data_IF_545185232985
#
_entry.id   IF_545185232985
#
_cell.length_a   1.000
_cell.length_b   1.000
_cell.length_c   1.000
_cell.angle_alpha   90.00
_cell.angle_beta   90.00
_cell.angle_gamma   90.00
#
_symmetry.space_group_name_H-M   'P 1'
#
loop_
_entity.id
_entity.type
_entity.pdbx_description
1 polymer ?
#
# COMPACT_ATOMS: atom_id res chain seq x y z
N UNK A 1 -42.77 12.63 -52.82
CA UNK A 1 -42.86 13.76 -52.56
C UNK A 1 -43.66 13.59 -50.32
N UNK A 2 -42.48 14.37 -49.68
CA UNK A 2 -42.45 15.37 -49.18
C UNK A 2 -41.34 16.07 -48.33
N UNK A 3 -40.51 17.11 -48.40
CA UNK A 3 -40.11 17.95 -47.53
C UNK A 3 -40.95 18.72 -46.45
N UNK A 4 -40.10 19.31 -45.48
CA UNK A 4 -39.02 19.37 -44.65
C UNK A 4 -39.48 19.40 -43.02
N UNK A 5 -38.55 19.71 -41.92
CA UNK A 5 -38.19 20.72 -41.50
C UNK A 5 -37.91 20.19 -40.02
N UNK A 6 -36.27 20.27 -39.59
CA UNK A 6 -35.34 20.81 -38.69
C UNK A 6 -35.68 20.64 -37.53
N UNK A 7 -34.92 20.51 -36.01
CA UNK A 7 -33.23 20.79 -35.99
C UNK A 7 -32.86 20.25 -34.30
N UNK A 8 -32.25 19.33 -33.79
CA UNK A 8 -30.70 20.11 -34.35
C UNK A 8 -29.94 19.06 -33.00
N UNK A 9 -28.97 18.60 -33.58
CA UNK A 9 -27.31 18.25 -32.91
C UNK A 9 -27.28 17.94 -31.96
N UNK A 10 -26.33 16.24 -31.57
CA UNK A 10 -25.45 16.27 -30.81
C UNK A 10 -24.31 16.40 -31.17
N UNK A 11 -23.16 16.17 -30.73
CA UNK A 11 -21.88 16.28 -30.62
C UNK A 11 -21.22 14.40 -30.11
N UNK A 12 -20.18 13.78 -31.16
CA UNK A 12 -19.00 14.14 -30.43
C UNK A 12 -17.88 13.28 -31.29
N UNK A 13 -16.98 13.41 -31.77
CA UNK A 13 -15.41 12.85 -31.83
C UNK A 13 -15.46 11.97 -33.14
N UNK A 14 -14.57 12.62 -33.81
CA UNK A 14 -13.40 11.25 -35.02
C UNK A 14 -12.33 12.58 -35.53
N UNK A 15 -11.36 11.95 -34.48
CA UNK A 15 -10.03 12.05 -35.14
C UNK A 15 -9.94 11.85 -36.92
N UNK A 16 -8.87 13.02 -37.55
CA UNK A 16 -8.36 12.55 -38.78
C UNK A 16 -6.79 12.58 -38.45
N UNK A 17 -5.74 11.93 -39.09
CA UNK A 17 -4.40 11.68 -39.11
C UNK A 17 -4.05 12.01 -40.27
N UNK A 18 -3.61 12.98 -40.51
CA UNK A 18 -2.37 13.43 -41.88
C UNK A 18 -1.37 13.78 -41.59
N UNK A 19 -0.01 13.26 -42.19
CA UNK A 19 0.80 13.86 -42.57
C UNK A 19 1.63 15.14 -42.13
N UNK A 20 2.62 14.53 -41.55
CA UNK A 20 4.51 15.67 -41.38
C UNK A 20 5.24 15.46 -42.74
N UNK A 21 5.77 16.89 -42.76
CA UNK A 21 6.94 16.94 -44.28
C UNK A 21 8.39 17.29 -43.41
N UNK A 22 9.26 16.62 -43.83
CA UNK A 22 10.96 17.12 -43.01
C UNK A 22 11.19 17.70 -43.79
N UNK A 23 12.31 18.44 -42.82
CA UNK A 23 12.91 20.33 -43.87
C UNK A 23 14.06 20.27 -44.80
N UNK A 24 13.68 21.22 -45.16
CA UNK A 24 14.69 21.59 -46.41
C UNK A 24 15.47 23.36 -45.53
N UNK A 25 16.87 23.16 -46.26
CA UNK A 25 18.25 23.58 -45.98
C UNK A 25 18.28 24.98 -46.79
N UNK A 26 18.65 26.00 -46.05
CA UNK A 26 19.84 27.01 -46.36
C UNK A 26 18.50 28.22 -47.02
N UNK A 27 18.54 29.53 -46.01
CA UNK A 27 19.90 30.92 -46.60
C UNK A 27 19.34 31.58 -45.13
N UNK A 28 20.38 32.45 -45.14
CA UNK A 28 20.57 33.43 -43.83
C UNK A 28 20.04 34.65 -44.04
N UNK A 29 19.17 34.91 -43.12
CA UNK A 29 19.04 36.18 -43.17
C UNK A 29 19.23 37.17 -41.49
N UNK A 30 20.39 38.13 -41.89
CA UNK A 30 20.65 39.26 -40.34
C UNK A 30 19.63 39.61 -39.95
N UNK A 31 19.32 39.67 -38.57
CA UNK A 31 18.59 40.63 -37.43
C UNK A 31 19.36 40.66 -36.47
N UNK A 32 20.14 41.89 -36.66
CA UNK A 32 20.65 42.67 -35.46
C UNK A 32 19.17 43.26 -34.53
N UNK A 33 20.00 43.06 -33.46
CA UNK A 33 18.86 43.55 -31.74
C UNK A 33 20.12 44.45 -31.42
N UNK A 34 19.88 45.47 -31.33
CA UNK A 34 20.88 46.51 -30.60
C UNK A 34 19.98 46.40 -28.87
N UNK A 35 21.14 46.09 -28.05
CA UNK A 35 21.08 46.36 -26.66
C UNK A 35 21.87 47.54 -26.40
N UNK A 36 20.87 48.24 -25.69
CA UNK A 36 21.47 49.77 -25.05
C UNK A 36 21.78 49.04 -23.62
N UNK A 37 22.88 50.14 -23.52
CA UNK A 37 24.05 50.26 -22.20
C UNK A 37 22.24 50.09 -20.98
N UNK A 38 23.28 49.21 -20.08
CA UNK A 38 22.75 49.72 -18.17
C UNK A 38 23.71 49.27 -17.68
N UNK A 39 24.44 50.31 -16.66
CA UNK A 39 25.30 49.67 -16.06
C UNK A 39 24.63 49.20 -14.95
N UNK A 40 25.62 48.10 -14.36
CA UNK A 40 25.18 47.11 -12.74
C UNK A 40 25.90 48.02 -11.44
N UNK A 41 24.88 48.58 -11.28
CA UNK A 41 25.18 48.74 -9.85
C UNK A 41 25.60 48.34 -8.58
N UNK A 42 26.63 48.09 -7.92
CA UNK A 42 26.80 47.02 -6.83
C UNK A 42 25.57 47.05 -5.80
N UNK A 43 24.99 45.71 -5.90
CA UNK A 43 24.13 45.27 -4.46
C UNK A 43 24.88 43.51 -4.40
N UNK A 44 25.14 43.27 -2.91
CA UNK A 44 25.92 41.89 -2.63
C UNK A 44 24.86 40.80 -3.26
N UNK A 45 25.86 39.97 -3.56
CA UNK A 45 25.11 38.54 -3.59
C UNK A 45 25.97 37.51 -2.68
N UNK A 46 25.03 37.04 -1.58
CA UNK A 46 25.95 36.09 -0.56
C UNK A 46 26.93 35.35 -1.15
N UNK A 47 28.09 34.87 -0.70
CA UNK A 47 29.25 34.05 -1.01
C UNK A 47 28.55 32.68 -0.88
N UNK A 48 28.68 32.12 -1.96
CA UNK A 48 29.00 30.36 -1.75
C UNK A 48 29.82 29.92 -2.42
N UNK A 49 30.93 29.50 -1.44
CA UNK A 49 32.09 28.98 -1.53
C UNK A 49 32.29 28.52 -2.55
N UNK A 50 32.78 28.59 -3.62
CA UNK A 50 32.98 27.74 -4.84
C UNK A 50 34.54 26.92 -4.62
N UNK A 51 34.69 26.21 -3.59
CA UNK A 51 36.03 25.45 -3.62
C UNK A 51 35.35 23.88 -3.51
N UNK A 52 34.57 23.30 -4.01
CA UNK A 52 34.58 21.76 -4.28
C UNK A 52 33.55 21.15 -5.26
N UNK A 53 34.14 21.72 -6.72
CA UNK A 53 33.69 21.10 -7.83
C UNK A 53 35.19 20.65 -8.94
N UNK A 54 36.21 20.74 -8.44
CA UNK A 54 37.48 19.97 -9.34
C UNK A 54 37.71 18.42 -8.79
N UNK A 55 37.50 17.93 -9.99
CA UNK A 55 38.18 16.41 -9.76
C UNK A 55 39.32 16.61 -9.61
N UNK A 56 39.67 16.12 -8.28
CA UNK A 56 41.46 16.06 -8.41
C UNK A 56 41.43 14.49 -8.63
N UNK A 57 42.55 14.62 -9.54
CA UNK A 57 42.71 13.20 -10.22
C UNK A 57 44.04 12.39 -9.95
N UNK A 58 44.41 11.38 -9.36
CA UNK A 58 45.55 10.99 -9.14
C UNK A 58 46.60 11.33 -9.88
N UNK A 59 48.21 11.05 -9.59
CA UNK A 59 48.81 10.41 -10.86
C UNK A 59 49.32 10.22 -11.48
N UNK A 60 48.18 8.73 -11.39
CA UNK A 60 47.32 7.29 -12.11
C UNK A 60 46.75 7.48 -13.50
N UNK A 61 45.79 8.76 -13.07
CA UNK A 61 44.72 8.97 -13.54
C UNK A 61 43.59 8.46 -13.09
N UNK A 62 43.44 8.33 -12.02
CA UNK A 62 41.94 7.81 -11.05
C UNK A 62 41.16 8.80 -10.71
N UNK A 63 40.25 9.31 -10.58
CA UNK A 63 39.67 10.21 -10.02
C UNK A 63 39.26 9.91 -8.08
N UNK A 64 39.98 10.53 -7.45
CA UNK A 64 39.63 10.72 -6.36
C UNK A 64 38.32 11.43 -6.26
N UNK A 65 37.53 10.48 -5.77
CA UNK A 65 36.15 11.24 -5.37
C UNK A 65 36.45 11.26 -3.40
N UNK A 66 36.00 12.47 -2.99
CA UNK A 66 35.97 13.06 -1.88
C UNK A 66 34.83 11.33 -0.78
N UNK A 67 35.35 11.09 0.59
CA UNK A 67 33.64 10.28 0.84
C UNK A 67 32.55 11.06 1.20
N UNK A 68 31.85 10.36 0.34
CA UNK A 68 30.73 10.92 0.67
C UNK A 68 29.67 11.42 1.93
N UNK A 69 29.67 12.66 1.77
CA UNK A 69 28.86 13.57 3.50
C UNK A 69 27.64 12.38 3.50
N UNK A 70 27.47 12.25 4.72
CA UNK A 70 26.40 11.46 5.44
C UNK A 70 25.19 12.41 4.98
N UNK A 71 24.74 12.94 4.09
CA UNK A 71 23.48 13.53 3.80
C UNK A 71 22.25 12.10 4.51
N UNK A 72 22.00 12.62 5.51
CA UNK A 72 20.77 12.25 6.04
C UNK A 72 19.79 12.15 5.50
N UNK A 73 19.34 10.93 4.67
CA UNK A 73 18.68 10.92 3.49
C UNK A 73 17.16 11.91 3.26
N UNK A 74 17.18 13.23 2.76
CA UNK A 74 16.29 13.93 2.86
C UNK A 74 14.94 13.20 2.72
N UNK A 75 13.84 13.16 3.54
CA UNK A 75 12.55 11.65 3.54
C UNK A 75 11.81 12.86 2.48
N UNK A 76 11.61 12.15 1.76
CA UNK A 76 11.06 12.98 0.11
C UNK A 76 9.55 12.58 0.94
N UNK A 77 9.02 13.83 0.31
CA UNK A 77 7.17 14.08 1.17
C UNK A 77 6.74 13.12 0.10
N UNK A 78 6.03 11.69 0.44
CA UNK A 78 5.50 10.68 -0.01
C UNK A 78 4.21 10.73 0.31
N UNK A 79 2.84 10.49 -0.58
CA UNK A 79 1.85 10.91 -0.12
C UNK A 79 1.37 9.19 -0.79
N UNK A 80 0.55 8.55 0.24
CA UNK A 80 0.09 7.14 -0.05
C UNK A 80 -1.62 7.14 0.07
N UNK A 81 -2.06 6.30 -1.08
CA UNK A 81 -3.98 6.48 -0.76
C UNK A 81 -3.92 5.14 -0.60
N UNK A 82 -5.21 5.00 0.38
CA UNK A 82 -5.84 3.61 0.71
C UNK A 82 -7.16 3.49 0.91
N UNK A 83 -7.21 2.90 -0.72
CA UNK A 83 -8.92 2.56 -1.48
C UNK A 83 -9.48 1.52 0.16
N UNK A 84 -11.07 2.55 0.46
CA UNK A 84 -11.72 1.50 1.01
C UNK A 84 -12.90 1.39 0.63
N UNK A 85 -13.58 -0.81 0.71
CA UNK A 85 -14.35 -0.99 0.35
C UNK A 85 -15.70 0.24 1.24
N UNK A 86 -17.32 0.15 0.25
CA UNK A 86 -18.19 0.95 0.69
C UNK A 86 -18.64 0.33 2.14
N UNK A 87 -19.15 -1.22 1.97
CA UNK A 87 -19.35 -1.73 3.50
C UNK A 87 -18.53 -1.83 5.10
N UNK A 88 -17.19 -0.88 4.74
CA UNK A 88 -16.27 -0.31 5.82
C UNK A 88 -16.32 0.61 5.86
N UNK A 89 -17.38 1.63 5.02
CA UNK A 89 -17.28 3.05 5.59
C UNK A 89 -17.87 3.64 6.70
N UNK A 90 -18.82 2.72 7.46
CA UNK A 90 -19.46 3.24 8.46
C UNK A 90 -18.67 2.75 9.41
N UNK A 91 -18.07 1.43 9.87
CA UNK A 91 -17.21 1.76 11.11
C UNK A 91 -15.90 2.26 10.90
N UNK A 92 -15.35 2.48 9.94
CA UNK A 92 -14.39 3.31 10.24
C UNK A 92 -14.59 4.95 10.28
N UNK A 93 -15.91 5.91 10.03
CA UNK A 93 -16.39 6.55 10.61
C UNK A 93 -16.22 6.77 12.20
N UNK A 94 -17.07 5.37 12.66
CA UNK A 94 -16.86 5.20 14.62
C UNK A 94 -15.47 4.80 14.77
N UNK A 95 -14.88 4.47 14.07
CA UNK A 95 -13.52 3.40 15.02
C UNK A 95 -12.41 4.31 14.80
N UNK A 96 -12.99 6.01 13.78
CA UNK A 96 -11.78 6.87 13.33
C UNK A 96 -10.87 7.38 14.27
N UNK A 97 -11.91 8.08 15.60
CA UNK A 97 -11.38 8.55 16.87
C UNK A 97 -10.21 7.25 17.66
N UNK A 98 -9.92 6.40 17.18
CA UNK A 98 -9.05 5.52 18.23
C UNK A 98 -8.06 4.76 16.53
N UNK A 99 -8.31 4.86 15.48
CA UNK A 99 -7.45 5.11 14.44
C UNK A 99 -5.99 5.80 14.01
N UNK A 100 -7.04 7.15 14.19
CA UNK A 100 -5.82 8.57 13.79
C UNK A 100 -4.85 8.40 15.19
N UNK A 101 -5.32 8.26 16.20
CA UNK A 101 -4.41 8.87 17.67
C UNK A 101 -3.02 8.21 17.12
N UNK A 102 -2.89 6.51 17.16
CA UNK A 102 -1.69 6.01 16.60
C UNK A 102 -1.08 5.91 15.71
N UNK A 103 -1.56 6.25 14.66
CA UNK A 103 -0.63 7.01 13.79
C UNK A 103 0.11 8.12 13.38
N UNK A 104 -0.86 8.98 14.02
CA UNK A 104 -0.11 10.48 14.18
C UNK A 104 1.17 10.41 15.54
N UNK A 105 0.38 9.56 16.73
CA UNK A 105 2.05 9.71 17.82
C UNK A 105 2.72 8.65 17.78
N UNK A 106 2.57 7.41 16.93
CA UNK A 106 3.83 7.18 17.03
C UNK A 106 4.17 6.95 16.23
N UNK A 107 3.85 7.00 14.57
CA UNK A 107 4.10 6.98 13.27
C UNK A 107 4.52 8.23 12.65
N UNK A 108 4.12 9.74 13.50
CA UNK A 108 4.46 10.78 13.14
C UNK A 108 3.10 11.27 11.54
N UNK A 109 2.44 10.49 11.25
CA UNK A 109 1.98 10.88 10.15
C UNK A 109 0.56 11.43 9.91
N UNK A 110 0.61 12.41 8.63
CA UNK A 110 -0.26 13.31 8.40
C UNK A 110 -1.33 12.63 7.76
N UNK A 111 -2.60 12.28 8.14
CA UNK A 111 -3.59 11.45 7.71
C UNK A 111 -4.95 11.87 7.58
N UNK A 112 -5.50 12.06 6.21
CA UNK A 112 -6.84 12.57 5.86
C UNK A 112 -7.93 11.81 5.52
N UNK A 113 -9.09 11.53 5.81
CA UNK A 113 -10.33 10.44 5.21
C UNK A 113 -10.53 11.40 3.98
N UNK A 114 -10.32 10.90 3.07
CA UNK A 114 -11.83 11.83 1.93
C UNK A 114 -13.13 10.41 1.96
N UNK A 115 -13.70 11.07 2.20
CA UNK A 115 -15.54 10.22 1.97
C UNK A 115 -15.81 10.65 0.73
N UNK A 116 -15.40 11.62 -0.51
CA UNK A 116 -16.24 11.49 -1.45
C UNK A 116 -15.10 9.98 -2.68
N UNK A 117 -14.01 10.12 -2.16
CA UNK A 117 -13.30 9.50 -3.03
C UNK A 117 -13.28 7.89 -1.73
N UNK A 118 -13.73 7.70 -1.30
CA UNK A 118 -13.64 6.31 -0.32
C UNK A 118 -12.66 6.18 -0.42
N UNK A 119 -11.01 6.60 0.43
CA UNK A 119 -10.07 6.74 0.67
C UNK A 119 -9.19 6.83 1.95
N UNK A 120 -8.10 6.71 2.23
CA UNK A 120 -8.19 7.35 3.58
C UNK A 120 -6.25 7.49 2.58
N UNK A 121 -5.87 8.52 3.03
CA UNK A 121 -5.05 9.68 2.75
C UNK A 121 -3.76 10.13 3.36
N UNK A 122 -2.47 9.14 3.64
CA UNK A 122 -1.12 9.40 4.34
C UNK A 122 -0.34 9.93 3.80
N UNK A 123 0.21 10.86 4.62
CA UNK A 123 1.54 12.04 3.83
C UNK A 123 2.80 11.95 5.61
N UNK A 124 3.36 11.53 4.41
CA UNK A 124 4.99 11.61 5.61
C UNK A 124 5.04 13.15 6.18
N UNK A 125 5.54 13.49 7.63
CA UNK A 125 5.64 14.74 7.77
C UNK A 125 7.56 14.73 7.99
N UNK A 126 7.84 15.58 8.25
CA UNK A 126 9.30 16.58 8.72
C UNK A 126 9.50 15.80 9.83
N UNK A 127 8.35 15.53 10.70
CA UNK A 127 8.86 14.28 12.23
C UNK A 127 9.10 13.04 12.06
N UNK A 128 8.45 12.57 10.61
CA UNK A 128 8.92 11.23 10.40
C UNK A 128 9.99 10.74 10.23
N UNK A 129 10.86 9.93 11.62
CA UNK A 129 11.71 9.74 11.26
C UNK A 129 12.67 8.40 10.46
N UNK A 130 11.65 6.96 10.59
CA UNK A 130 11.48 6.04 9.83
C UNK A 130 10.68 5.74 8.35
N UNK A 131 11.98 5.27 7.36
CA UNK A 131 11.43 5.50 6.39
C UNK A 131 10.12 4.29 5.90
N UNK A 132 10.58 3.27 7.06
CA UNK A 132 9.29 2.29 7.52
C UNK A 132 7.54 2.60 7.76
N UNK A 133 7.72 3.73 8.01
CA UNK A 133 6.33 4.36 8.76
C UNK A 133 5.10 4.41 8.08
N UNK A 134 5.53 4.75 6.75
CA UNK A 134 4.60 4.88 5.91
C UNK A 134 4.15 3.22 5.12
N UNK A 135 4.37 2.38 5.67
CA UNK A 135 4.48 1.50 5.30
C UNK A 135 3.34 0.75 5.83
N UNK A 136 3.57 0.65 7.11
CA UNK A 136 3.48 0.52 8.29
C UNK A 136 2.22 0.82 8.56
N UNK A 137 1.59 2.45 8.04
CA UNK A 137 0.75 3.20 8.40
C UNK A 137 -0.19 2.71 7.32
N UNK A 138 0.08 2.22 5.93
CA UNK A 138 -0.54 1.58 4.84
C UNK A 138 -0.88 0.14 5.21
N UNK A 139 -0.30 -0.36 5.98
CA UNK A 139 -0.71 -1.66 6.47
C UNK A 139 -1.47 -1.95 7.41
N UNK A 140 -1.63 -0.64 8.48
CA UNK A 140 -2.45 -0.63 9.52
C UNK A 140 -3.98 -0.40 8.90
N UNK A 141 -4.11 0.37 7.87
CA UNK A 141 -5.23 1.15 7.09
C UNK A 141 -5.87 -0.08 6.42
N UNK A 142 -4.80 -0.84 5.37
CA UNK A 142 -5.18 -1.87 4.82
C UNK A 142 -6.06 -3.20 5.81
N UNK A 143 -5.25 -3.37 6.77
CA UNK A 143 -6.01 -4.58 8.10
C UNK A 143 -7.55 -3.84 8.24
N UNK A 144 -7.48 -3.10 8.47
CA UNK A 144 -8.86 -2.35 8.91
C UNK A 144 -9.77 -2.40 7.87
N UNK A 145 -9.17 -2.52 6.20
CA UNK A 145 -9.99 -2.41 5.08
C UNK A 145 -10.36 -4.18 4.60
N UNK A 146 -9.32 -4.81 5.46
CA UNK A 146 -9.79 -6.20 4.98
C UNK A 146 -10.81 -6.73 6.20
N UNK A 147 -10.93 -6.37 7.25
CA UNK A 147 -12.39 -6.33 8.73
C UNK A 147 -11.50 -6.92 9.68
N UNK A 148 -10.21 -6.21 9.97
CA UNK A 148 -9.49 -6.69 11.25
C UNK A 148 -10.45 -5.80 12.38
N UNK A 149 -10.02 -6.02 13.69
CA UNK A 149 -10.70 -4.86 14.59
C UNK A 149 -9.48 -4.14 15.00
N UNK A 150 -9.70 -2.89 14.92
CA UNK A 150 -8.81 -1.78 15.49
C UNK A 150 -8.02 -2.48 16.27
N UNK A 151 -7.88 -2.90 17.44
CA UNK A 151 -7.44 -3.47 18.55
C UNK A 151 -6.30 -4.22 18.00
N UNK A 152 -6.61 -5.14 17.22
CA UNK A 152 -5.61 -6.27 16.01
C UNK A 152 -5.03 -5.44 15.32
N UNK A 153 -5.48 -4.72 14.83
CA UNK A 153 -4.58 -3.44 13.57
C UNK A 153 -3.22 -2.61 14.58
N UNK A 154 -3.78 -2.51 15.64
CA UNK A 154 -2.42 -1.31 16.43
C UNK A 154 -1.61 -2.65 17.21
N UNK A 155 -1.52 -4.12 17.04
CA UNK A 155 -0.74 -4.97 17.12
C UNK A 155 0.55 -4.69 15.94
N UNK A 156 -0.02 -4.47 14.89
CA UNK A 156 1.08 -4.35 13.28
C UNK A 156 1.73 -3.18 13.87
N UNK A 157 1.45 -2.06 14.40
CA UNK A 157 1.97 -1.09 14.63
C UNK A 157 2.85 -1.25 15.51
N UNK A 158 2.71 -2.20 16.28
CA UNK A 158 3.39 -1.93 17.68
C UNK A 158 4.56 -3.31 17.21
N UNK A 159 4.55 -4.95 16.67
CA UNK A 159 5.25 -5.57 16.08
C UNK A 159 5.41 -5.96 15.00
N UNK A 160 6.32 -6.14 14.38
CA UNK A 160 7.25 -5.76 12.78
C UNK A 160 6.96 -7.06 12.07
N UNK A 161 7.04 -8.37 12.99
CA UNK A 161 6.75 -9.59 12.94
C UNK A 161 5.65 -10.24 12.01
N UNK A 162 4.64 -9.53 12.19
CA UNK A 162 3.44 -9.66 12.27
C UNK A 162 2.81 -9.09 10.81
N UNK A 163 2.11 -10.52 9.73
CA UNK A 163 2.31 -10.41 8.28
C UNK A 163 0.50 -10.39 8.48
N UNK A 164 0.17 -9.81 7.38
CA UNK A 164 -1.53 -10.22 6.82
C UNK A 164 -1.06 -10.87 5.64
N UNK A 165 -2.08 -12.37 5.24
CA UNK A 165 -1.90 -13.19 4.21
C UNK A 165 -3.32 -13.08 3.78
N UNK A 166 -3.79 -13.00 2.69
CA UNK A 166 -5.15 -13.25 2.29
C UNK A 166 -4.91 -14.76 1.13
N UNK A 167 -6.32 -15.26 1.23
CA UNK A 167 -6.22 -16.46 1.05
C UNK A 167 -7.67 -16.58 0.17
N UNK A 168 -7.86 -17.18 -1.12
CA UNK A 168 -9.05 -17.24 -1.47
C UNK A 168 -9.55 -19.17 -1.34
N UNK A 169 -10.89 -19.70 -1.08
CA UNK A 169 -10.60 -21.00 -0.96
C UNK A 169 -11.24 -21.54 -2.33
N UNK A 170 -11.20 -20.78 -3.77
CA UNK A 170 -11.17 -21.30 -5.08
C UNK A 170 -9.50 -21.67 -5.30
N UNK A 171 -8.44 -21.52 -4.58
CA UNK A 171 -6.89 -21.67 -5.15
C UNK A 171 -6.96 -23.38 -4.47
N UNK A 172 -7.41 -23.81 -3.03
CA UNK A 172 -7.85 -24.95 -2.70
C UNK A 172 -7.86 -25.85 -3.93
N UNK A 173 -9.22 -25.57 -4.18
CA UNK A 173 -10.11 -26.45 -4.66
C UNK A 173 -11.19 -25.56 -5.64
N UNK A 174 -11.37 -26.11 -6.60
CA UNK A 174 -12.49 -25.75 -7.54
C UNK A 174 -14.09 -25.86 -6.96
N UNK A 175 -14.36 -25.33 -5.79
CA UNK A 175 -15.61 -25.39 -5.05
C UNK A 175 -17.05 -24.52 -6.14
N UNK A 176 -17.64 -24.91 -6.09
CA UNK A 176 -19.28 -23.99 -6.73
C UNK A 176 -20.08 -24.32 -6.18
N UNK A 177 -20.81 -23.38 -5.84
CA UNK A 177 -22.37 -23.15 -5.21
C UNK A 177 -22.44 -23.40 -3.64
N UNK A 178 -22.92 -24.63 -3.61
CA UNK A 178 -23.25 -25.81 -2.30
C UNK A 178 -22.07 -26.20 -1.96
N UNK A 179 -21.09 -26.42 -2.36
CA UNK A 179 -19.35 -27.20 -1.58
C UNK A 179 -19.17 -25.81 -1.23
N UNK A 180 -18.87 -24.79 -1.90
CA UNK A 180 -18.45 -23.64 -1.28
C UNK A 180 -19.06 -23.25 0.40
N UNK A 181 -20.22 -22.84 0.27
CA UNK A 181 -21.04 -22.65 1.24
C UNK A 181 -20.70 -23.57 2.22
N UNK A 182 -20.85 -24.83 2.01
CA UNK A 182 -20.35 -26.21 3.03
C UNK A 182 -18.92 -26.21 3.65
N UNK A 183 -18.38 -25.39 2.55
CA UNK A 183 -16.48 -25.15 3.28
C UNK A 183 -16.84 -24.41 4.06
N UNK A 184 -17.12 -22.88 3.76
CA UNK A 184 -17.60 -21.66 4.82
C UNK A 184 -18.34 -22.19 6.26
N UNK A 185 -18.82 -22.51 6.23
CA UNK A 185 -19.50 -23.25 6.91
C UNK A 185 -18.98 -24.16 7.98
N UNK A 186 -18.14 -25.20 7.25
CA UNK A 186 -16.57 -26.05 8.27
C UNK A 186 -15.66 -24.86 8.87
N UNK A 187 -15.59 -23.94 8.33
CA UNK A 187 -13.86 -23.37 8.72
C UNK A 187 -15.04 -22.30 10.28
N UNK A 188 -16.10 -21.89 9.53
CA UNK A 188 -16.38 -21.45 10.80
C UNK A 188 -16.95 -21.82 11.95
N UNK A 189 -17.41 -22.98 11.70
CA UNK A 189 -18.30 -23.83 12.89
C UNK A 189 -19.46 -23.49 13.17
N UNK A 190 -20.15 -23.88 14.59
CA UNK A 190 -21.46 -23.50 14.77
C UNK A 190 -21.10 -22.37 15.79
N UNK A 191 -21.39 -20.89 15.34
CA UNK A 191 -21.20 -19.98 15.94
C UNK A 191 -19.88 -19.51 15.93
N UNK A 192 -19.19 -19.69 15.01
CA UNK A 192 -17.52 -19.76 15.22
C UNK A 192 -16.62 -20.22 15.54
N UNK A 193 -17.59 -21.49 16.31
CA UNK A 193 -16.55 -22.02 17.43
C UNK A 193 -14.96 -22.76 17.03
N UNK A 194 -15.02 -23.20 15.68
CA UNK A 194 -14.17 -23.88 14.86
C UNK A 194 -13.57 -22.19 14.75
N UNK A 195 -13.49 -21.50 14.06
CA UNK A 195 -12.84 -20.46 13.55
C UNK A 195 -11.87 -19.85 15.30
N UNK A 196 -12.70 -19.55 16.13
CA UNK A 196 -12.13 -19.56 17.76
C UNK A 196 -10.99 -20.41 17.76
N UNK A 197 -11.41 -21.60 17.75
CA UNK A 197 -10.45 -22.61 18.43
C UNK A 197 -9.24 -23.21 17.21
N UNK A 198 -9.20 -22.38 15.94
CA UNK A 198 -8.02 -22.53 15.27
C UNK A 198 -7.08 -21.02 15.83
N UNK A 199 -7.93 -19.78 15.60
CA UNK A 199 -7.08 -18.53 16.24
C UNK A 199 -6.76 -18.79 17.38
N UNK A 200 -7.16 -19.46 18.49
CA UNK A 200 -6.47 -19.67 19.46
C UNK A 200 -5.45 -20.45 19.91
N UNK A 201 -5.32 -21.66 18.96
CA UNK A 201 -4.35 -22.48 18.73
C UNK A 201 -3.17 -22.06 18.55
N UNK A 202 -3.52 -21.31 17.32
CA UNK A 202 -2.15 -20.92 16.56
C UNK A 202 -1.29 -19.50 16.75
N UNK A 203 -2.42 -18.89 17.75
CA UNK A 203 -2.51 -17.25 17.98
C UNK A 203 -2.63 -16.44 16.76
N UNK A 204 -3.67 -16.55 16.02
CA UNK A 204 -3.48 -16.22 14.99
C UNK A 204 -5.08 -15.15 14.72
N UNK A 205 -5.20 -14.30 13.86
CA UNK A 205 -6.72 -13.29 13.68
C UNK A 205 -7.25 -13.66 12.45
N UNK A 206 -8.73 -14.84 12.77
CA UNK A 206 -8.71 -14.84 10.83
C UNK A 206 -10.69 -13.62 11.28
N UNK A 207 -10.01 -13.16 10.03
CA UNK A 207 -11.34 -12.71 9.25
C UNK A 207 -11.98 -13.38 8.25
N UNK A 208 -12.91 -14.12 8.16
CA UNK A 208 -13.59 -14.69 7.24
C UNK A 208 -14.84 -13.82 6.75
N UNK A 209 -14.26 -13.45 4.94
CA UNK A 209 -15.34 -12.86 4.09
C UNK A 209 -15.72 -13.59 2.66
N UNK A 210 -16.73 -14.32 3.22
CA UNK A 210 -17.02 -15.26 2.03
C UNK A 210 -16.75 -16.43 1.74
N UNK A 211 -15.58 -16.06 0.57
CA UNK A 211 -14.53 -16.46 -0.44
C UNK A 211 -13.53 -16.43 0.11
N UNK A 212 -12.64 -15.44 0.60
CA UNK A 212 -11.83 -14.64 0.92
C UNK A 212 -11.65 -15.05 2.46
N UNK A 213 -9.96 -15.19 3.07
CA UNK A 213 -10.14 -15.23 4.50
C UNK A 213 -8.85 -14.66 4.26
N UNK A 214 -8.78 -13.93 5.71
CA UNK A 214 -7.53 -13.01 5.81
C UNK A 214 -7.29 -13.61 7.28
N UNK A 215 -6.11 -14.26 7.21
CA UNK A 215 -5.17 -14.45 8.23
C UNK A 215 -3.58 -12.95 8.83
N UNK A 216 -4.45 -12.81 9.93
CA UNK A 216 -3.09 -12.40 10.74
C UNK A 216 -2.09 -12.95 11.79
N UNK A 217 -0.88 -12.49 12.00
CA UNK A 217 -0.17 -13.77 12.12
C UNK A 217 1.40 -13.21 12.34
N UNK A 218 1.88 -14.19 12.97
CA UNK A 218 3.71 -14.18 12.48
C UNK A 218 3.58 -15.47 11.30
N UNK A 219 4.62 -15.29 10.51
CA UNK A 219 4.93 -16.02 9.28
C UNK A 219 4.46 -17.86 9.73
N UNK A 220 4.97 -18.17 10.99
CA UNK A 220 5.15 -19.27 11.00
C UNK A 220 3.71 -20.23 11.47
N UNK A 221 2.99 -19.15 12.38
CA UNK A 221 1.85 -19.64 12.63
C UNK A 221 0.78 -19.49 11.89
N UNK A 222 0.75 -18.02 10.81
CA UNK A 222 -0.01 -18.42 9.46
C UNK A 222 -0.15 -19.50 8.59
N UNK A 223 1.23 -20.18 8.28
CA UNK A 223 1.05 -21.45 7.91
C UNK A 223 0.51 -22.51 8.25
N UNK A 224 0.40 -22.33 9.21
CA UNK A 224 -0.51 -23.70 10.57
C UNK A 224 -1.87 -23.73 10.36
N UNK A 225 -2.13 -22.22 10.21
CA UNK A 225 -3.69 -21.51 10.49
C UNK A 225 -4.23 -22.30 9.14
N UNK A 226 -3.19 -21.43 8.31
CA UNK A 226 -3.54 -21.89 6.96
C UNK A 226 -3.42 -23.55 6.73
N UNK A 227 -2.86 -24.23 7.05
CA UNK A 227 -2.78 -25.98 6.42
C UNK A 227 -4.22 -26.63 7.23
N UNK A 228 -4.38 -26.09 8.65
CA UNK A 228 -5.58 -26.02 9.24
C UNK A 228 -7.04 -25.79 8.18
N UNK A 229 -6.91 -24.64 7.73
CA UNK A 229 -8.13 -24.02 6.49
C UNK A 229 -8.13 -24.92 6.00
N UNK A 230 -7.05 -25.07 5.16
CA UNK A 230 -6.81 -25.88 3.75
C UNK A 230 -7.90 -27.49 4.29
N UNK A 231 -6.92 -28.03 5.20
CA UNK A 231 -7.80 -29.26 5.59
C UNK A 231 -9.13 -29.30 6.14
N UNK A 232 -9.63 -28.50 6.53
CA UNK A 232 -11.13 -28.48 6.75
C UNK A 232 -12.06 -28.19 5.22
N UNK A 233 -11.24 -27.34 4.33
CA UNK A 233 -11.80 -26.96 3.15
C UNK A 233 -11.85 -28.57 1.87
N UNK A 234 -10.79 -29.42 2.62
CA UNK A 234 -10.33 -30.36 1.77
C UNK A 234 -11.41 -31.59 2.15
N UNK A 235 -12.13 -31.85 3.18
CA UNK A 235 -12.91 -32.71 3.89
C UNK A 235 -12.44 -33.37 5.06
N UNK A 236 -11.44 -32.87 5.94
CA UNK A 236 -10.97 -33.37 6.66
C UNK A 236 -11.91 -33.31 8.33
N UNK A 237 -12.20 -34.36 8.26
CA UNK A 237 -12.73 -34.23 9.84
C UNK A 237 -12.47 -32.98 11.19
N UNK A 238 -13.21 -32.05 11.60
CA UNK A 238 -12.68 -31.49 12.83
C UNK A 238 -12.17 -31.60 13.64
N UNK A 239 -12.66 -33.24 14.24
CA UNK A 239 -12.11 -33.41 15.30
C UNK A 239 -10.32 -34.05 14.96
N UNK A 240 -9.72 -34.13 14.09
CA UNK A 240 -9.04 -34.93 13.29
C UNK A 240 -8.03 -33.57 13.24
N UNK A 241 -8.65 -32.32 12.79
CA UNK A 241 -7.85 -31.15 12.88
C UNK A 241 -7.47 -30.57 13.91
N UNK A 242 -8.29 -31.09 15.30
CA UNK A 242 -8.05 -30.34 16.16
C UNK A 242 -7.18 -30.90 16.83
N UNK A 243 -6.84 -32.04 16.73
CA UNK A 243 -5.93 -33.29 17.16
C UNK A 243 -4.29 -32.48 16.58
N UNK A 244 -4.39 -32.19 15.38
CA UNK A 244 -2.92 -31.98 14.72
C UNK A 244 -2.74 -30.83 15.25
N UNK A 245 -3.65 -29.69 15.26
CA UNK A 245 -3.73 -28.25 15.83
C UNK A 245 -3.04 -28.23 17.45
N UNK A 246 -3.82 -29.14 17.87
CA UNK A 246 -2.77 -29.53 19.61
C UNK A 246 -1.18 -29.36 19.83
N UNK A 247 -1.35 -30.71 18.28
CA UNK A 247 0.08 -31.23 19.16
C UNK A 247 0.87 -30.15 18.42
N UNK A 248 0.94 -29.72 17.29
CA UNK A 248 1.45 -28.47 16.60
C UNK A 248 1.86 -26.90 17.53
N UNK A 249 0.88 -26.63 18.04
CA UNK A 249 0.66 -25.52 19.30
C UNK A 249 1.76 -25.95 20.76
N UNK A 250 1.42 -27.14 20.94
CA UNK A 250 2.53 -27.72 22.07
C UNK A 250 3.96 -27.56 21.70
N UNK A 251 4.16 -28.19 20.31
CA UNK A 251 5.33 -28.52 19.79
C UNK A 251 5.75 -26.84 19.36
N UNK A 252 4.97 -25.85 18.96
CA UNK A 252 5.37 -24.58 18.89
C UNK A 252 5.68 -23.30 20.58
N UNK A 253 5.39 -23.65 20.98
CA UNK A 253 5.34 -23.33 22.75
C UNK A 253 6.95 -23.87 23.28
N UNK A 254 7.32 -25.20 22.85
CA UNK A 254 8.48 -25.95 23.67
C UNK A 254 9.80 -24.86 22.68
N UNK A 255 10.50 -24.04 23.65
CA UNK A 255 11.52 -23.37 23.09
C UNK A 255 12.39 -24.80 23.56
N UNK A 256 13.12 -25.03 21.93
CA UNK A 256 14.05 -25.97 22.23
C UNK A 256 15.25 -25.02 22.55
#
# INVERSE_FOLDING_TARGET
MPAPTAMIRKHDEQRVVENTPQPDAGQDEDIMIDTHDVEPSEAMVPLVSQEDTEMQIDEEGRPRYAPAKPEEGQIRVENRKVAIPPHRMTPLKVAWPKIYPPLVEHLKLQVRMNIKNKAVELRNSKFTTDSGALQKGEDFVKAFSLGFDVDDAIALLRLDDLYIETFEIKDVKTLQGEHLGRAIGRIAGKDGKTKYAIENASRTRVVLADAKIHILGGFKNIHIAREAIVSLILGSPPGKVYGNLRTVASRMKERF
#
